data_IF_565335486966
#
_entry.id   IF_565335486966
#
_cell.length_a   1.000
_cell.length_b   1.000
_cell.length_c   1.000
_cell.angle_alpha   90.00
_cell.angle_beta   90.00
_cell.angle_gamma   90.00
#
_symmetry.space_group_name_H-M   'P 1'
#
loop_
_entity.id
_entity.type
_entity.pdbx_description
1 polymer ?
#
# COMPACT_ATOMS: atom_id res chain seq x y z
N UNK A 1 17.14 -8.15 26.64
CA UNK A 1 16.57 -7.24 25.66
C UNK A 1 15.60 -6.04 26.46
N UNK A 2 15.80 -4.61 25.56
CA UNK A 2 15.54 -3.41 26.08
C UNK A 2 14.59 -3.28 26.10
N UNK A 3 13.10 -3.77 27.12
CA UNK A 3 11.75 -3.84 26.85
C UNK A 3 10.84 -2.85 26.83
N UNK A 4 11.75 -1.52 27.61
CA UNK A 4 11.37 0.39 27.20
C UNK A 4 11.35 0.49 25.85
N UNK A 5 12.25 0.20 25.34
CA UNK A 5 12.14 0.51 23.45
C UNK A 5 11.50 -0.45 22.87
N UNK A 6 11.13 -1.63 22.67
CA UNK A 6 10.37 -2.02 22.44
C UNK A 6 8.69 -1.87 22.62
N UNK A 7 8.97 -1.29 23.79
CA UNK A 7 7.22 -0.95 23.58
C UNK A 7 6.87 0.64 23.21
N UNK A 8 8.16 1.42 23.39
CA UNK A 8 8.04 2.61 23.05
C UNK A 8 7.66 2.40 21.46
N UNK A 9 8.34 1.92 20.99
CA UNK A 9 8.39 1.08 19.00
C UNK A 9 6.79 0.40 18.92
N UNK A 10 6.50 0.24 19.55
CA UNK A 10 4.91 -0.46 19.80
C UNK A 10 3.80 -0.01 19.75
N UNK A 11 4.05 1.54 20.81
CA UNK A 11 2.81 2.73 20.44
C UNK A 11 3.38 3.83 19.19
N UNK A 12 4.45 3.77 19.46
CA UNK A 12 4.89 4.46 18.23
C UNK A 12 4.05 3.99 16.96
N UNK A 13 4.29 2.26 16.58
CA UNK A 13 3.98 1.89 15.09
C UNK A 13 2.33 1.90 15.20
N UNK A 14 1.77 1.57 16.63
CA UNK A 14 -0.13 1.89 16.63
C UNK A 14 -0.12 2.91 16.46
N UNK A 15 0.35 3.84 16.98
CA UNK A 15 -0.26 5.84 16.55
C UNK A 15 0.03 5.69 15.28
N UNK A 16 1.09 5.58 14.38
CA UNK A 16 1.64 5.65 13.32
C UNK A 16 0.01 5.02 12.15
N UNK A 17 -0.31 3.57 12.55
CA UNK A 17 -1.33 3.02 12.18
C UNK A 17 -2.43 3.37 12.27
N UNK A 18 -3.00 3.99 13.31
CA UNK A 18 -4.23 5.01 13.89
C UNK A 18 -4.25 6.19 12.86
N UNK A 19 -2.84 6.77 12.98
CA UNK A 19 -2.98 7.87 11.26
C UNK A 19 -3.32 7.85 10.34
N UNK A 20 -2.64 6.73 10.03
CA UNK A 20 -2.55 6.53 8.47
C UNK A 20 -4.39 5.75 8.10
N UNK A 21 -4.88 5.26 9.20
CA UNK A 21 -6.19 4.58 8.90
C UNK A 21 -7.34 5.73 9.10
N UNK A 22 -6.81 7.10 9.94
CA UNK A 22 -7.72 7.89 9.61
C UNK A 22 -7.29 8.91 8.65
N UNK A 23 -6.33 9.02 8.03
CA UNK A 23 -5.94 9.79 6.77
C UNK A 23 -6.25 9.15 5.60
N UNK A 24 -6.46 7.91 5.56
CA UNK A 24 -7.71 6.51 4.86
C UNK A 24 -8.78 7.06 4.86
N UNK A 25 -9.15 7.06 6.03
CA UNK A 25 -10.80 7.49 5.79
C UNK A 25 -11.05 8.59 5.45
N UNK A 26 -9.82 9.97 6.03
CA UNK A 26 -10.44 11.04 5.72
C UNK A 26 -10.66 11.87 4.36
N UNK A 27 -9.47 11.45 3.69
CA UNK A 27 -8.95 11.13 2.10
C UNK A 27 -10.33 10.68 1.60
N UNK A 28 -10.67 9.43 2.22
CA UNK A 28 -11.83 8.88 0.81
C UNK A 28 -13.15 9.55 0.74
N UNK A 29 -13.66 10.51 2.10
CA UNK A 29 -14.88 10.90 2.41
C UNK A 29 -14.49 12.43 1.46
N UNK A 30 -12.70 12.85 1.76
CA UNK A 30 -12.93 14.21 1.10
C UNK A 30 -13.45 14.10 -0.49
N UNK A 31 -12.35 13.11 -1.18
CA UNK A 31 -12.52 12.91 -2.51
C UNK A 31 -13.82 12.56 -2.81
N UNK A 32 -14.64 12.06 -2.17
CA UNK A 32 -15.92 11.22 -2.57
C UNK A 32 -16.78 12.72 -2.63
N UNK A 33 -16.61 13.57 -1.26
CA UNK A 33 -17.71 14.78 -1.59
C UNK A 33 -17.20 16.06 -2.11
N UNK A 34 -16.11 16.23 -2.67
CA UNK A 34 -15.47 17.42 -3.75
C UNK A 34 -15.83 17.35 -4.58
N UNK A 35 -16.03 18.48 -5.15
CA UNK A 35 -16.42 18.39 -6.62
C UNK A 35 -15.12 19.26 -7.47
N UNK A 36 -13.87 18.96 -6.31
CA UNK A 36 -12.46 18.98 -7.51
C UNK A 36 -12.07 18.35 -8.45
N UNK A 37 -11.11 18.87 -9.40
CA UNK A 37 -10.72 18.20 -10.44
C UNK A 37 -9.95 17.10 -10.52
N UNK A 38 -10.31 16.06 -10.84
CA UNK A 38 -9.47 14.60 -10.82
C UNK A 38 -8.26 14.84 -11.56
N UNK A 39 -6.54 14.97 -11.74
CA UNK A 39 -5.86 14.53 -12.35
C UNK A 39 -5.06 13.89 -12.33
N UNK A 40 -4.76 13.10 -13.45
CA UNK A 40 -3.57 12.15 -13.69
C UNK A 40 -2.47 12.70 -14.52
N UNK A 41 -0.96 11.83 -14.14
CA UNK A 41 0.36 11.71 -15.06
C UNK A 41 0.02 10.68 -15.99
N UNK A 42 0.71 10.82 -16.85
CA UNK A 42 1.20 10.38 -18.02
C UNK A 42 2.14 10.48 -18.64
N UNK A 43 2.80 9.35 -19.38
CA UNK A 43 4.41 9.33 -19.54
C UNK A 43 3.90 9.23 -20.97
N UNK A 44 3.32 9.39 -21.97
CA UNK A 44 3.37 8.87 -22.99
C UNK A 44 3.70 10.12 -23.94
N UNK A 45 3.25 11.71 -23.23
CA UNK A 45 4.11 12.83 -24.26
C UNK A 45 5.08 13.48 -23.25
N UNK A 46 5.86 12.41 -22.40
CA UNK A 46 6.71 13.12 -21.51
C UNK A 46 7.69 13.75 -22.59
N UNK A 47 8.06 13.49 -23.65
CA UNK A 47 8.83 14.09 -24.78
C UNK A 47 8.45 15.12 -25.77
N UNK A 48 7.33 15.11 -25.58
CA UNK A 48 6.77 16.02 -27.02
C UNK A 48 6.70 17.59 -25.94
N UNK A 49 6.84 18.75 -26.69
CA UNK A 49 6.06 19.90 -26.67
C UNK A 49 4.70 19.80 -27.12
N UNK A 50 3.67 19.14 -26.91
CA UNK A 50 2.38 19.16 -27.18
C UNK A 50 1.50 20.50 -26.96
N UNK A 51 1.49 21.48 -28.45
CA UNK A 51 0.24 22.56 -27.98
C UNK A 51 -0.50 21.83 -27.33
N UNK A 52 -1.26 22.31 -26.35
CA UNK A 52 -2.84 21.79 -25.84
C UNK A 52 -3.85 21.64 -26.91
N UNK A 53 -4.07 22.13 -27.56
CA UNK A 53 -5.04 22.29 -28.96
C UNK A 53 -5.44 21.29 -29.93
N UNK A 54 -3.70 20.31 -29.77
CA UNK A 54 -3.94 19.17 -31.02
C UNK A 54 -4.29 18.28 -30.14
N UNK A 55 -4.28 17.92 -29.26
CA UNK A 55 -4.31 16.59 -28.27
C UNK A 55 -5.79 16.42 -28.48
N UNK A 56 -5.74 14.71 -28.74
CA UNK A 56 -7.08 13.92 -28.64
C UNK A 56 -7.97 13.55 -27.46
N UNK A 57 -7.73 14.88 -26.46
CA UNK A 57 -8.31 14.32 -25.19
C UNK A 57 -10.02 14.47 -24.93
N UNK A 58 -10.49 13.91 -24.24
CA UNK A 58 -11.69 14.22 -23.97
C UNK A 58 -12.36 15.66 -23.50
N UNK A 59 -13.88 15.38 -23.81
CA UNK A 59 -14.28 16.86 -23.47
C UNK A 59 -14.05 17.16 -22.09
N UNK A 60 -13.59 18.30 -21.72
CA UNK A 60 -13.61 18.52 -20.49
C UNK A 60 -12.32 18.45 -19.69
N UNK A 61 -11.06 17.93 -20.75
CA UNK A 61 -9.87 18.14 -19.90
C UNK A 61 -9.00 18.05 -19.98
N UNK A 62 -8.37 19.27 -19.42
CA UNK A 62 -7.15 20.11 -19.61
C UNK A 62 -5.91 19.36 -19.53
N UNK A 63 -4.84 19.45 -20.53
CA UNK A 63 -3.40 19.46 -20.48
C UNK A 63 -3.01 20.49 -19.75
N UNK A 64 -2.37 20.23 -18.66
CA UNK A 64 -1.13 21.21 -18.27
C UNK A 64 -0.12 20.57 -17.98
N UNK A 65 1.14 21.82 -18.36
CA UNK A 65 2.12 21.49 -19.00
C UNK A 65 2.67 20.86 -20.36
N UNK A 66 4.15 20.08 -19.95
CA UNK A 66 4.06 19.58 -21.25
C UNK A 66 3.71 17.93 -21.81
N UNK A 67 2.33 18.31 -21.41
CA UNK A 67 0.95 17.05 -22.42
C UNK A 67 1.52 15.63 -21.37
N UNK A 68 1.88 16.35 -19.80
CA UNK A 68 2.43 14.79 -19.11
C UNK A 68 0.96 14.70 -17.73
N UNK A 69 0.31 16.34 -17.90
CA UNK A 69 -0.90 15.89 -16.86
C UNK A 69 -2.10 15.89 -17.28
N UNK A 70 -3.07 15.93 -17.03
CA UNK A 70 -4.31 15.43 -17.51
C UNK A 70 -5.56 15.71 -16.48
N UNK A 71 -5.87 17.01 -16.17
CA UNK A 71 -7.23 17.42 -15.02
C UNK A 71 -8.36 17.23 -16.05
N UNK A 72 -9.61 17.01 -15.04
CA UNK A 72 -10.92 16.84 -15.57
C UNK A 72 -11.94 17.56 -14.22
N UNK A 73 -12.29 19.06 -14.63
CA UNK A 73 -13.17 19.80 -13.53
C UNK A 73 -14.26 18.82 -13.00
N UNK A 74 -14.76 18.60 -13.84
CA UNK A 74 -15.96 17.81 -13.88
C UNK A 74 -16.26 16.07 -14.05
N UNK A 75 -15.24 15.62 -12.79
CA UNK A 75 -14.99 13.84 -13.01
C UNK A 75 -16.37 13.35 -12.62
N UNK A 76 -16.49 12.48 -13.72
CA UNK A 76 -17.50 11.49 -13.39
C UNK A 76 -17.54 10.35 -12.14
N UNK A 77 -18.55 9.97 -11.54
CA UNK A 77 -18.19 9.13 -10.08
C UNK A 77 -16.79 7.86 -10.22
N UNK A 78 -17.02 7.16 -11.56
CA UNK A 78 -15.55 6.29 -12.21
C UNK A 78 -14.87 7.16 -12.12
N UNK A 79 -14.48 8.01 -12.68
CA UNK A 79 -13.04 8.49 -12.51
C UNK A 79 -12.75 9.05 -10.98
N UNK A 80 -13.83 9.81 -9.99
CA UNK A 80 -13.60 9.81 -8.55
C UNK A 80 -12.78 8.16 -8.36
N UNK A 81 -13.59 7.54 -8.12
CA UNK A 81 -12.88 5.99 -7.71
C UNK A 81 -11.93 5.70 -8.18
N UNK A 82 -11.42 5.89 -9.48
CA UNK A 82 -9.97 5.25 -9.78
C UNK A 82 -9.05 6.56 -9.41
N UNK A 83 -9.51 7.50 -9.09
CA UNK A 83 -8.18 8.55 -8.57
C UNK A 83 -8.09 7.88 -7.22
N UNK A 84 -9.51 7.68 -6.37
CA UNK A 84 -9.01 6.89 -5.16
C UNK A 84 -8.31 5.69 -5.39
N UNK A 85 -8.43 4.72 -6.19
CA UNK A 85 -7.81 3.63 -6.45
C UNK A 85 -6.32 3.79 -6.45
N UNK A 86 -5.60 4.96 -6.93
CA UNK A 86 -4.18 5.24 -6.96
C UNK A 86 -3.49 5.25 -5.53
N UNK A 87 -4.07 6.00 -4.83
CA UNK A 87 -3.82 6.96 -3.19
C UNK A 87 -3.99 5.94 -1.81
N UNK A 88 -5.20 5.47 -1.89
CA UNK A 88 -5.76 4.62 -0.76
C UNK A 88 -5.15 3.61 -0.50
N UNK A 89 -5.16 2.20 -1.38
CA UNK A 89 -4.56 0.66 -1.23
C UNK A 89 -3.26 1.14 -0.14
N UNK A 90 -2.16 2.14 -0.56
CA UNK A 90 -1.14 2.26 0.16
C UNK A 90 -1.11 2.70 1.47
N UNK A 91 -2.27 3.65 1.71
CA UNK A 91 -2.59 4.37 3.10
C UNK A 91 -3.04 2.87 3.86
N UNK A 92 -3.85 1.85 3.08
CA UNK A 92 -4.65 0.88 3.85
C UNK A 92 -3.62 -0.17 4.29
N UNK A 93 -2.87 -0.29 3.22
CA UNK A 93 -1.59 -1.05 3.53
C UNK A 93 -0.67 -1.07 4.48
N UNK A 94 -0.25 0.50 4.41
CA UNK A 94 0.75 0.73 5.40
C UNK A 94 -0.09 0.54 6.68
N UNK A 95 -1.29 0.81 7.07
CA UNK A 95 -2.21 1.05 8.56
C UNK A 95 -1.92 -0.37 8.95
N UNK A 96 -2.48 -1.17 8.43
CA UNK A 96 -2.50 -3.15 8.33
C UNK A 96 -1.29 -3.49 8.65
N UNK A 97 -0.17 -3.34 8.21
CA UNK A 97 1.05 -3.75 8.40
C UNK A 97 1.56 -3.27 9.46
N UNK A 98 1.65 -2.06 10.16
CA UNK A 98 1.79 -1.36 11.30
C UNK A 98 1.31 -1.36 12.34
N UNK A 99 -0.15 -2.28 12.04
CA UNK A 99 -0.93 -2.15 13.28
C UNK A 99 -0.77 -3.88 13.48
N UNK A 100 -0.20 -4.72 12.61
CA UNK A 100 0.37 -6.22 12.84
C UNK A 100 1.64 -5.97 13.71
N UNK A 101 2.48 -5.43 13.09
CA UNK A 101 3.81 -4.69 13.58
C UNK A 101 3.98 -4.55 14.99
N UNK A 102 3.13 -3.67 15.59
CA UNK A 102 2.85 -3.34 16.51
C UNK A 102 2.38 -4.59 17.84
N UNK A 103 1.29 -5.21 17.06
CA UNK A 103 1.03 -6.74 17.53
C UNK A 103 1.42 -7.53 17.90
N UNK A 104 2.76 -7.87 16.70
CA UNK A 104 4.07 -8.62 16.92
C UNK A 104 5.06 -7.83 18.19
N UNK A 105 5.02 -6.40 18.41
CA UNK A 105 6.00 -6.18 19.41
C UNK A 105 5.61 -6.16 20.66
N UNK A 106 4.18 -6.19 21.04
CA UNK A 106 2.91 -6.36 22.09
C UNK A 106 3.82 -7.81 22.75
N UNK A 107 3.53 -8.97 21.74
CA UNK A 107 3.44 -10.28 21.99
C UNK A 107 5.16 -10.57 22.19
N UNK A 108 6.12 -10.00 21.93
CA UNK A 108 7.40 -10.02 22.09
C UNK A 108 7.85 -9.50 23.73
N UNK A 109 6.77 -8.28 23.82
CA UNK A 109 6.96 -7.87 25.30
C UNK A 109 6.46 -8.50 26.22
N UNK A 110 5.51 -9.05 26.01
CA UNK A 110 4.21 -9.79 27.00
C UNK A 110 4.71 -11.15 27.37
N UNK A 111 5.49 -11.94 25.94
CA UNK A 111 5.65 -13.20 26.51
C UNK A 111 6.78 -13.85 25.70
N UNK A 112 7.60 -12.91 25.24
CA UNK A 112 8.98 -13.12 24.85
C UNK A 112 9.07 -13.27 22.99
N UNK A 113 10.23 -13.43 23.07
CA UNK A 113 10.34 -13.51 21.28
C UNK A 113 10.01 -15.13 20.96
N UNK A 114 10.18 -16.18 21.65
CA UNK A 114 10.60 -17.51 21.24
C UNK A 114 9.48 -17.68 21.35
N UNK A 115 8.22 -17.84 20.87
CA UNK A 115 6.89 -18.62 21.56
C UNK A 115 6.26 -18.45 20.50
N UNK A 116 5.42 -19.75 20.33
CA UNK A 116 4.45 -20.11 19.04
C UNK A 116 3.69 -18.78 18.61
N UNK A 117 3.30 -17.63 19.63
CA UNK A 117 2.29 -16.62 19.40
C UNK A 117 3.23 -15.65 18.41
N UNK A 118 4.54 -15.47 18.87
CA UNK A 118 5.23 -14.75 18.25
C UNK A 118 5.38 -15.01 16.33
N UNK A 119 5.96 -16.46 16.54
CA UNK A 119 6.08 -16.60 15.28
C UNK A 119 4.75 -16.87 14.40
N UNK A 120 3.58 -17.12 14.85
CA UNK A 120 2.71 -16.89 14.20
C UNK A 120 2.06 -15.58 13.41
N UNK A 121 2.47 -14.69 14.54
CA UNK A 121 2.35 -13.31 14.24
C UNK A 121 3.00 -13.05 13.11
N UNK A 122 4.65 -13.57 12.94
CA UNK A 122 5.51 -12.84 12.77
C UNK A 122 5.29 -13.33 10.63
N UNK A 123 4.96 -14.75 10.88
CA UNK A 123 4.31 -15.33 9.70
C UNK A 123 3.02 -14.46 8.97
N UNK A 124 2.17 -14.35 9.48
CA UNK A 124 1.32 -13.75 9.34
C UNK A 124 1.52 -12.14 8.66
N UNK A 125 2.48 -11.29 9.57
CA UNK A 125 2.90 -9.97 8.69
C UNK A 125 3.38 -10.58 7.30
N UNK A 126 4.56 -11.51 7.39
CA UNK A 126 4.89 -11.56 6.48
C UNK A 126 4.18 -11.89 4.81
N UNK A 127 3.23 -12.74 5.19
CA UNK A 127 2.08 -13.18 4.20
C UNK A 127 1.58 -12.09 3.96
N UNK A 128 1.24 -10.69 4.68
CA UNK A 128 0.37 -9.66 4.41
C UNK A 128 1.56 -8.88 3.73
N UNK A 129 2.67 -8.47 3.94
CA UNK A 129 3.72 -7.67 3.10
C UNK A 129 3.40 -8.96 2.14
N UNK A 130 3.74 -9.69 1.56
CA UNK A 130 4.19 -10.52 0.11
C UNK A 130 3.02 -10.47 -0.70
N UNK A 131 1.66 -10.32 -0.10
CA UNK A 131 0.09 -10.92 -1.48
C UNK A 131 0.31 -9.10 -0.99
N UNK A 132 0.15 -8.22 0.08
CA UNK A 132 -0.21 -7.03 -0.37
C UNK A 132 0.37 -6.34 -1.16
N UNK A 133 1.85 -6.19 -1.50
CA UNK A 133 2.39 -5.31 -2.53
C UNK A 133 2.12 -5.03 -3.36
N UNK A 134 1.74 -6.83 -4.14
CA UNK A 134 1.55 -6.84 -5.63
C UNK A 134 0.16 -6.78 -5.92
N UNK A 135 -0.45 -6.95 -4.65
CA UNK A 135 -2.24 -6.59 -4.76
C UNK A 135 -2.66 -4.86 -4.74
N UNK A 136 -1.64 -4.41 -3.97
CA UNK A 136 -1.88 -2.54 -4.06
C UNK A 136 -1.43 -2.52 -5.25
N UNK A 137 -0.17 -3.14 -5.29
CA UNK A 137 0.43 -2.08 -7.11
C UNK A 137 -0.41 -2.71 -7.98
N UNK A 138 -0.93 -3.80 -7.88
CA UNK A 138 -1.70 -4.43 -9.13
C UNK A 138 -3.49 -3.52 -9.23
N UNK A 139 -3.82 -3.03 -8.24
CA UNK A 139 -5.15 -1.79 -7.70
C UNK A 139 -4.43 -0.66 -8.19
N UNK A 140 -3.45 -0.25 -8.34
CA UNK A 140 -2.70 1.11 -8.26
C UNK A 140 -3.07 1.12 -9.88
N UNK A 141 -2.29 0.25 -10.25
CA UNK A 141 -1.95 0.38 -12.00
C UNK A 141 -3.05 0.22 -12.70
N UNK A 142 -3.63 -0.86 -12.13
CA UNK A 142 -5.46 -1.00 -13.04
C UNK A 142 -6.14 0.45 -12.89
N UNK A 143 -5.80 1.02 -11.41
CA UNK A 143 -7.22 2.12 -11.35
C UNK A 143 -6.27 3.59 -12.82
N UNK A 144 -5.57 3.93 -12.51
CA UNK A 144 -4.07 4.61 -13.18
C UNK A 144 -4.34 4.47 -14.71
N UNK A 145 -4.68 3.32 -15.64
CA UNK A 145 -4.72 2.60 -16.24
C UNK A 145 -6.02 2.92 -17.33
N UNK A 146 -7.07 2.63 -16.01
CA UNK A 146 -8.27 2.81 -16.49
C UNK A 146 -8.64 4.41 -16.67
N UNK A 147 -7.94 5.28 -15.63
CA UNK A 147 -8.43 6.74 -15.61
C UNK A 147 -8.08 7.18 -16.61
N UNK A 148 -6.25 6.93 -17.09
CA UNK A 148 -5.59 7.46 -18.04
C UNK A 148 -6.53 7.28 -19.76
N UNK A 149 -6.86 5.93 -19.97
CA UNK A 149 -7.84 5.59 -21.00
C UNK A 149 -9.39 6.01 -21.14
N UNK A 150 -9.72 6.38 -20.03
CA UNK A 150 -11.08 6.99 -19.89
C UNK A 150 -10.74 8.60 -20.30
N UNK A 151 -9.83 9.28 -20.06
CA UNK A 151 -9.29 10.62 -20.68
C UNK A 151 -8.33 11.17 -21.83
N UNK A 152 -7.98 9.99 -22.12
CA UNK A 152 -7.22 9.78 -23.38
C UNK A 152 -7.02 8.37 -23.93
N UNK A 153 -8.04 7.97 -24.80
CA UNK A 153 -8.11 6.96 -25.16
C UNK A 153 -6.98 6.58 -26.15
N UNK A 154 -6.51 7.53 -26.50
CA UNK A 154 -5.19 7.10 -27.64
C UNK A 154 -3.69 6.81 -27.36
N UNK A 155 -3.67 7.34 -25.90
CA UNK A 155 -2.19 7.71 -25.29
C UNK A 155 -2.45 6.13 -24.59
N UNK A 156 -2.79 4.70 -24.92
CA UNK A 156 -2.33 3.37 -24.62
C UNK A 156 -2.05 3.32 -22.99
N UNK A 157 -3.12 2.41 -22.19
CA UNK A 157 -2.91 2.59 -21.03
C UNK A 157 -1.79 1.20 -20.81
N UNK A 158 -0.98 1.71 -20.33
CA UNK A 158 0.39 1.26 -20.04
C UNK A 158 0.06 0.86 -18.53
N UNK A 159 0.43 -0.69 -17.95
CA UNK A 159 0.33 -1.31 -17.01
C UNK A 159 1.44 -0.82 -16.19
N UNK A 160 1.89 0.67 -15.22
CA UNK A 160 2.84 0.88 -14.44
C UNK A 160 2.22 0.08 -13.41
N UNK A 161 3.61 -1.11 -13.54
CA UNK A 161 3.81 -1.70 -11.77
C UNK A 161 4.88 -0.68 -11.00
N UNK A 162 4.26 -0.48 -10.29
CA UNK A 162 4.71 0.69 -9.23
C UNK A 162 4.59 0.19 -7.90
N UNK A 163 6.04 -0.89 -7.71
CA UNK A 163 5.45 -1.37 -6.27
C UNK A 163 7.04 -1.94 -5.82
N UNK A 164 7.91 -1.66 -5.03
CA UNK A 164 9.08 -2.41 -4.52
C UNK A 164 9.21 -3.73 -4.33
N UNK A 165 9.54 -4.38 -4.76
CA UNK A 165 9.37 -5.95 -5.43
C UNK A 165 10.91 -6.35 -4.31
N UNK A 166 11.22 -5.60 -3.50
CA UNK A 166 12.25 -5.89 -2.40
C UNK A 166 11.61 -6.09 -1.45
N UNK A 167 10.43 -5.41 -1.22
CA UNK A 167 9.13 -5.78 0.12
C UNK A 167 8.79 -7.27 0.00
N UNK A 168 8.63 -7.86 -1.44
CA UNK A 168 8.11 -9.49 -1.16
C UNK A 168 9.12 -9.97 -0.68
N UNK A 169 10.47 -9.64 -1.26
CA UNK A 169 11.77 -10.29 -0.98
C UNK A 169 11.77 -10.38 1.32
N UNK A 170 11.36 -9.38 1.99
CA UNK A 170 11.09 -8.96 3.05
C UNK A 170 10.22 -9.86 3.65
N UNK A 171 8.96 -9.75 3.22
CA UNK A 171 7.83 -10.39 3.59
C UNK A 171 7.70 -11.72 3.36
N UNK A 172 8.64 -12.66 2.81
CA UNK A 172 8.77 -14.17 2.40
C UNK A 172 9.94 -14.13 3.23
N UNK A 173 11.04 -13.34 3.65
CA UNK A 173 11.83 -13.91 4.60
C UNK A 173 11.42 -13.65 6.11
N UNK A 174 10.21 -12.70 6.23
CA UNK A 174 9.84 -12.55 8.01
C UNK A 174 8.25 -14.12 7.51
N UNK A 175 7.82 -14.72 6.72
CA UNK A 175 7.51 -15.60 6.57
C UNK A 175 8.13 -17.29 7.18
N UNK A 176 9.26 -16.79 6.63
CA UNK A 176 10.20 -17.94 6.40
C UNK A 176 11.02 -18.26 7.94
N UNK A 177 10.97 -17.11 8.52
CA UNK A 177 11.61 -16.95 10.40
C UNK A 177 10.77 -17.05 11.34
N UNK A 178 9.84 -16.89 10.99
CA UNK A 178 7.90 -16.97 11.93
C UNK A 178 7.94 -18.55 11.12
N UNK A 179 8.34 -19.36 10.50
CA UNK A 179 8.24 -21.19 10.42
C UNK A 179 9.34 -21.57 11.19
N UNK A 180 10.58 -20.71 11.05
CA UNK A 180 11.92 -21.55 11.71
C UNK A 180 11.83 -21.72 13.32
N UNK A 181 11.21 -20.16 13.50
CA UNK A 181 11.10 -20.12 15.42
C UNK A 181 9.81 -20.80 15.70
N UNK A 182 8.85 -21.16 15.07
CA UNK A 182 7.74 -22.01 15.55
C UNK A 182 8.20 -23.14 15.43
N UNK A 183 9.13 -24.25 14.81
CA UNK A 183 9.77 -25.42 14.71
C UNK A 183 10.61 -25.32 15.86
N UNK A 184 11.44 -24.46 15.91
CA UNK A 184 12.57 -24.28 17.21
C UNK A 184 11.66 -24.12 18.54
N UNK A 185 10.31 -23.74 18.49
CA UNK A 185 9.48 -23.66 20.06
C UNK A 185 9.21 -25.01 20.08
N UNK A 186 8.47 -25.87 19.15
CA UNK A 186 8.12 -27.30 18.93
C UNK A 186 9.28 -28.25 19.63
N UNK A 187 10.66 -28.10 19.28
CA UNK A 187 11.46 -28.70 19.61
C UNK A 187 12.12 -28.81 20.75
N UNK A 188 11.90 -27.56 21.67
CA UNK A 188 12.38 -27.22 22.90
C UNK A 188 11.57 -27.66 23.73
N UNK A 189 10.15 -27.86 23.47
CA UNK A 189 9.02 -27.91 23.97
C UNK A 189 8.91 -29.74 24.09
N UNK A 190 9.30 -30.73 23.17
CA UNK A 190 9.90 -31.92 23.49
C UNK A 190 11.18 -32.21 24.28
N UNK A 191 11.68 -31.39 24.05
CA UNK A 191 13.08 -31.86 24.88
C UNK A 191 13.00 -31.48 26.12
N UNK A 192 11.39 -30.25 26.72
CA UNK A 192 11.58 -30.07 28.01
C UNK A 192 10.51 -31.02 28.95
N UNK A 193 9.96 -32.07 28.07
CA UNK A 193 8.88 -32.70 27.92
C UNK A 193 9.15 -34.37 28.32
N UNK A 194 10.94 -34.45 28.28
CA UNK A 194 10.98 -35.76 28.46
C UNK A 194 11.73 -36.44 29.32
N UNK A 195 11.82 -35.51 30.48
CA UNK A 195 12.26 -35.52 32.22
C UNK A 195 10.91 -36.49 33.10
#
# INVERSE_FOLDING_TARGET
>A
MNTRLTKTLASVTLLLAVLSGLAFIGTAITHMADDGAVCVETGFWANTEVAPDSLPIGKGVEATGSGTRLCQDDPSVGQRAADLGGELPWLLFGSVVLLLFSRLLDAVVDKGPFTETVARRLSTLGWVVTAGVPLASLVVGSSRSWLVGSMAPVAGSGLEMSGTLELVLAGLAAVVMGKIMREGVRMREDLEGTI
#
